data_IF_466115434277
#
_entry.id   IF_466115434277
#
_cell.length_a   1.000
_cell.length_b   1.000
_cell.length_c   1.000
_cell.angle_alpha   90.00
_cell.angle_beta   90.00
_cell.angle_gamma   90.00
#
_symmetry.space_group_name_H-M   'P 1'
#
loop_
_entity.id
_entity.type
_entity.pdbx_description
1 polymer ?
#
# COMPACT_ATOMS: atom_id res chain seq x y z
N UNK A 1 -3.03 -3.60 16.86
CA UNK A 1 -2.75 -2.69 15.96
C UNK A 1 -3.61 -2.33 14.89
N UNK A 2 -4.16 -1.06 14.37
CA UNK A 2 -5.47 -0.98 14.10
C UNK A 2 -5.60 -0.92 12.40
N UNK A 3 -6.33 -2.08 12.01
CA UNK A 3 -6.00 -1.87 9.73
C UNK A 3 -6.96 -0.80 9.39
N UNK A 4 -6.77 -0.71 8.76
CA UNK A 4 -7.62 0.61 7.58
C UNK A 4 -8.29 0.00 6.42
N UNK A 5 -8.93 -0.33 6.69
CA UNK A 5 -9.54 -0.86 5.42
C UNK A 5 -9.58 -0.02 4.08
N UNK A 6 -9.27 -0.59 2.88
CA UNK A 6 -8.92 0.34 2.03
C UNK A 6 -9.48 -0.51 0.73
N UNK A 7 -9.45 -0.18 -1.07
CA UNK A 7 -9.69 -0.50 -2.07
C UNK A 7 -8.36 0.01 -3.10
N UNK A 8 -7.41 -0.94 -3.57
CA UNK A 8 -6.77 -1.04 -4.51
C UNK A 8 -7.33 0.07 -6.17
N UNK A 9 -6.36 0.97 -6.01
CA UNK A 9 -6.70 2.05 -7.54
C UNK A 9 -5.53 1.94 -8.15
N UNK A 10 -4.50 1.68 -8.06
CA UNK A 10 -3.52 1.40 -9.33
C UNK A 10 -3.09 0.44 -8.52
N UNK A 11 -2.01 -0.45 -8.98
CA UNK A 11 -0.96 -1.47 -8.89
C UNK A 11 0.01 -1.11 -10.12
N UNK A 12 1.82 -1.28 -9.67
CA UNK A 12 2.68 -1.35 -10.44
C UNK A 12 3.68 -2.32 -10.03
N UNK A 13 3.82 -3.63 -11.15
CA UNK A 13 5.27 -4.27 -10.75
C UNK A 13 6.89 -3.43 -10.90
N UNK A 14 7.49 -3.26 -10.34
CA UNK A 14 8.92 -3.25 -10.77
C UNK A 14 9.99 -4.16 -10.26
N UNK A 15 10.75 -4.95 -10.91
CA UNK A 15 11.17 -5.88 -10.79
C UNK A 15 10.46 -6.51 -9.34
N UNK A 16 11.54 -6.63 -8.18
CA UNK A 16 11.75 -7.01 -6.79
C UNK A 16 10.41 -6.21 -5.86
N UNK A 17 9.26 -5.09 -6.62
CA UNK A 17 8.89 -4.32 -5.57
C UNK A 17 7.29 -4.41 -6.57
N UNK A 18 6.56 -4.14 -5.85
CA UNK A 18 5.13 -3.51 -6.37
C UNK A 18 5.00 -2.03 -5.87
N UNK A 19 4.80 -1.42 -6.10
CA UNK A 19 4.11 -0.24 -5.87
C UNK A 19 1.98 -0.36 -6.01
N UNK A 20 1.80 0.54 -4.97
CA UNK A 20 -0.18 0.09 -4.67
C UNK A 20 -0.12 1.79 -4.55
N UNK A 21 -1.65 2.13 -5.14
CA UNK A 21 -1.71 3.43 -4.60
C UNK A 21 -3.51 2.83 -3.55
N UNK A 22 -3.70 2.70 -2.55
CA UNK A 22 -4.81 2.41 -1.74
C UNK A 22 -5.74 3.55 -1.28
N UNK A 23 -7.02 3.93 -1.88
CA UNK A 23 -8.00 4.09 -1.61
C UNK A 23 -8.68 3.83 0.31
N UNK A 24 -8.70 5.01 1.02
CA UNK A 24 -9.02 4.48 2.25
C UNK A 24 -10.41 4.31 2.31
N UNK A 25 -11.27 3.44 3.53
CA UNK A 25 -12.94 4.08 3.58
C UNK A 25 -13.15 5.44 3.71
N UNK A 26 -11.85 6.39 4.52
CA UNK A 26 -12.17 8.06 4.79
C UNK A 26 -11.95 8.62 3.38
N UNK A 27 -11.44 7.97 2.40
CA UNK A 27 -11.36 8.86 0.54
C UNK A 27 -9.99 9.39 0.79
N UNK A 28 -8.86 9.00 1.93
CA UNK A 28 -7.80 8.99 1.98
C UNK A 28 -7.15 8.24 0.93
N UNK A 29 -6.52 8.99 0.13
CA UNK A 29 -4.76 7.90 -0.91
C UNK A 29 -3.72 7.65 0.00
N UNK A 30 -3.42 6.25 -0.03
CA UNK A 30 -2.06 5.88 0.31
C UNK A 30 -1.32 5.30 -0.32
N UNK A 31 -0.09 5.91 -0.83
CA UNK A 31 1.01 4.96 -1.27
C UNK A 31 1.77 4.38 -0.45
N UNK A 32 1.93 3.03 -1.28
CA UNK A 32 2.76 1.67 -0.29
C UNK A 32 3.20 1.02 -1.49
N UNK A 33 4.81 0.76 -0.76
CA UNK A 33 5.88 -0.02 -1.60
C UNK A 33 6.25 -1.40 -0.98
N UNK A 34 5.72 -2.19 -1.58
CA UNK A 34 6.09 -4.01 -1.00
C UNK A 34 7.23 -4.15 -2.09
N UNK A 35 8.18 -4.80 -1.01
CA UNK A 35 9.17 -6.08 -1.49
C UNK A 35 8.58 -7.46 -1.78
N UNK A 36 8.67 -8.23 -2.71
CA UNK A 36 8.00 -9.61 -3.10
C UNK A 36 9.55 -10.51 -3.28
N UNK A 37 9.08 -11.96 -3.46
CA UNK A 37 9.99 -12.90 -3.73
C UNK A 37 9.65 -13.14 -5.43
N UNK A 38 10.16 -12.72 -6.38
CA UNK A 38 9.67 -12.93 -8.10
C UNK A 38 9.61 -14.17 -7.73
N UNK A 39 10.23 -15.62 -7.07
CA UNK A 39 9.47 -16.62 -7.41
C UNK A 39 8.45 -16.93 -6.56
N UNK A 40 7.49 -15.97 -5.76
CA UNK A 40 6.33 -16.09 -5.30
C UNK A 40 5.27 -15.99 -5.89
N UNK A 41 4.68 -17.06 -6.60
CA UNK A 41 3.54 -17.30 -7.94
C UNK A 41 2.24 -16.46 -7.10
N UNK A 42 2.43 -16.02 -5.81
CA UNK A 42 0.28 -15.96 -4.95
C UNK A 42 0.54 -14.38 -4.98
N UNK A 43 1.92 -13.43 -5.37
CA UNK A 43 1.64 -12.04 -4.89
C UNK A 43 0.46 -11.23 -5.86
N UNK A 44 -0.15 -11.73 -6.37
CA UNK A 44 -0.78 -10.42 -7.28
C UNK A 44 -2.22 -9.70 -6.90
N UNK A 45 -2.42 -8.26 -6.61
CA UNK A 45 -2.78 -7.41 -6.82
C UNK A 45 -3.29 -6.98 -7.53
N UNK A 46 -4.96 -6.90 -7.47
CA UNK A 46 -6.29 -6.32 -8.79
C UNK A 46 -6.62 -5.29 -8.32
N UNK A 47 -6.80 -4.24 -9.17
CA UNK A 47 -7.01 -3.05 -9.15
C UNK A 47 -8.52 -3.46 -9.21
N UNK A 48 -9.47 -2.71 -7.78
CA UNK A 48 -10.39 -2.69 -6.76
C UNK A 48 -10.58 -3.86 -5.49
N UNK A 49 -9.51 -4.36 -5.52
CA UNK A 49 -9.12 -5.51 -4.47
C UNK A 49 -9.00 -4.45 -3.16
N UNK A 50 -10.02 -5.53 -2.34
CA UNK A 50 -10.12 -4.91 -0.98
C UNK A 50 -9.06 -5.66 -0.46
N UNK A 51 -8.27 -4.60 0.51
CA UNK A 51 -7.05 -4.98 1.40
C UNK A 51 -7.26 -4.05 2.69
N UNK A 52 -6.65 -4.66 3.46
CA UNK A 52 -5.99 -4.00 4.92
C UNK A 52 -4.66 -3.24 5.14
N UNK A 53 -4.61 -2.29 5.44
CA UNK A 53 -3.52 -1.32 5.72
C UNK A 53 -3.39 -1.27 6.86
N UNK A 54 -2.06 -1.29 7.43
CA UNK A 54 -1.50 -1.37 8.78
C UNK A 54 0.23 -0.49 9.09
N UNK A 55 -0.20 0.45 10.12
CA UNK A 55 0.85 0.93 10.08
C UNK A 55 1.71 0.71 11.27
N UNK A 56 3.07 0.37 11.58
CA UNK A 56 4.09 -0.02 12.35
C UNK A 56 4.05 1.60 13.57
N UNK A 57 3.38 1.31 14.69
CA UNK A 57 4.14 2.65 15.69
C UNK A 57 5.71 2.97 15.13
N UNK A 58 6.11 4.35 15.82
CA UNK A 58 7.32 4.78 15.53
C UNK A 58 8.04 4.72 14.31
N UNK A 59 7.52 4.06 12.78
CA UNK A 59 7.64 4.31 11.94
C UNK A 59 7.24 5.85 10.81
N UNK A 60 6.89 6.45 11.55
CA UNK A 60 6.21 7.80 11.30
C UNK A 60 7.58 8.76 11.14
N UNK A 61 7.06 9.57 9.73
CA UNK A 61 8.52 10.76 9.67
C UNK A 61 6.96 11.70 9.54
N UNK A 62 6.93 12.66 9.90
CA UNK A 62 6.64 14.01 10.04
C UNK A 62 7.20 14.87 8.96
N UNK A 63 6.73 14.80 8.05
CA UNK A 63 8.06 15.97 7.24
C UNK A 63 7.49 17.47 7.70
N UNK A 64 8.66 18.28 7.91
CA UNK A 64 8.18 19.69 8.27
C UNK A 64 7.96 20.49 7.73
N UNK A 65 7.88 20.27 6.02
CA UNK A 65 7.30 21.33 5.28
C UNK A 65 6.63 20.64 4.41
N UNK A 66 5.57 20.97 3.35
CA UNK A 66 4.99 20.18 2.38
C UNK A 66 4.46 21.58 1.95
N UNK A 67 5.31 22.10 0.73
CA UNK A 67 4.54 22.96 -0.25
C UNK A 67 4.37 22.60 -1.58
#
# INVERSE_FOLDING_TARGET
>A
TDMLPGSVEEVTYKGTTVDLMVRLTNNQLVAATEFFNEDDDRLEYKRGEQVWVTWLPGWEVVLPYED
#
